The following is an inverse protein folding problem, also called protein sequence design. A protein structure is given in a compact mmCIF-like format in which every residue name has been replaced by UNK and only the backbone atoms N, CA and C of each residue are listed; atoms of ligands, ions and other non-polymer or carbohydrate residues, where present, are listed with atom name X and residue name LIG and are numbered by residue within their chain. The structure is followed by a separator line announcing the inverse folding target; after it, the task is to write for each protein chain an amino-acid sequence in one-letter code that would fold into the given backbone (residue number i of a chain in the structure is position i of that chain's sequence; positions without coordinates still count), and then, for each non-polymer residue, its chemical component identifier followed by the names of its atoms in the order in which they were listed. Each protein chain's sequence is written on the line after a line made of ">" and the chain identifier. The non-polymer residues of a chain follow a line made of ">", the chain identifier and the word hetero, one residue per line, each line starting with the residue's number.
data_IF_919827774582
#
_entry.id   IF_919827774582
#
_cell.length_a   1.000
_cell.length_b   1.000
_cell.length_c   1.000
_cell.angle_alpha   90.00
_cell.angle_beta   90.00
_cell.angle_gamma   90.00
#
_symmetry.space_group_name_H-M   'P 1'
#
loop_
_entity.id
_entity.type
_entity.pdbx_description
1 polymer ?
#
# COMPACT_ATOMS: atom_id res chain seq x y z
N UNK A 1 -5.12 -12.03 -52.39
CA UNK A 1 -4.93 -11.52 -51.17
C UNK A 1 -6.53 -11.91 -50.63
N UNK A 2 -6.09 -12.13 -48.90
CA UNK A 2 -7.59 -12.63 -48.26
C UNK A 2 -7.75 -11.24 -47.68
N UNK A 3 -8.31 -10.13 -47.25
CA UNK A 3 -8.73 -9.13 -46.75
C UNK A 3 -9.14 -9.48 -45.51
N UNK A 4 -7.89 -8.90 -44.32
CA UNK A 4 -7.80 -9.25 -42.74
C UNK A 4 -9.19 -8.61 -42.36
N UNK A 5 -9.89 -9.42 -42.39
CA UNK A 5 -11.40 -9.56 -41.15
C UNK A 5 -11.13 -9.15 -39.91
N UNK A 6 -10.07 -8.04 -39.58
CA UNK A 6 -10.62 -7.75 -38.18
C UNK A 6 -12.11 -7.28 -38.03
N UNK A 7 -13.03 -7.38 -37.01
CA UNK A 7 -13.90 -6.97 -36.56
C UNK A 7 -13.83 -5.81 -36.00
N UNK A 8 -14.24 -4.97 -36.92
CA UNK A 8 -13.91 -2.97 -36.79
C UNK A 8 -15.21 -2.11 -35.97
N UNK A 9 -16.20 -3.31 -35.28
CA UNK A 9 -16.99 -2.23 -34.37
C UNK A 9 -16.67 -2.53 -33.18
N UNK A 10 -16.29 -1.70 -32.15
CA UNK A 10 -16.46 -0.91 -30.70
C UNK A 10 -17.87 -0.36 -30.10
N UNK A 11 -18.71 -2.04 -29.82
CA UNK A 11 -20.11 -1.75 -29.36
C UNK A 11 -19.67 -1.47 -27.76
N UNK A 12 -19.90 0.05 -27.84
CA UNK A 12 -20.12 0.40 -26.30
C UNK A 12 -21.93 0.48 -25.76
N UNK A 13 -21.99 -0.55 -24.54
CA UNK A 13 -22.94 -0.58 -24.17
C UNK A 13 -23.17 0.74 -23.08
N UNK A 14 -23.82 2.27 -23.87
CA UNK A 14 -23.34 3.59 -23.17
C UNK A 14 -24.50 3.21 -21.97
N UNK A 15 -25.81 2.55 -21.86
CA UNK A 15 -26.28 1.97 -20.75
C UNK A 15 -25.46 1.66 -19.38
N UNK A 16 -24.79 0.50 -19.69
CA UNK A 16 -23.68 -0.02 -18.89
C UNK A 16 -22.66 1.30 -18.52
N UNK A 17 -22.17 1.76 -19.38
CA UNK A 17 -21.05 2.44 -19.05
C UNK A 17 -21.71 3.99 -18.11
N UNK A 18 -22.76 4.21 -18.21
CA UNK A 18 -23.16 5.22 -17.49
C UNK A 18 -23.61 4.74 -16.27
N UNK A 19 -24.63 3.79 -16.12
CA UNK A 19 -24.81 3.00 -14.74
C UNK A 19 -23.12 2.98 -13.84
N UNK A 20 -22.53 2.50 -14.58
CA UNK A 20 -20.88 2.52 -13.79
C UNK A 20 -20.27 3.78 -13.43
N UNK A 21 -20.25 4.70 -14.72
CA UNK A 21 -19.33 6.01 -14.31
C UNK A 21 -20.14 6.60 -13.15
N UNK A 22 -21.60 6.66 -12.90
CA UNK A 22 -22.00 7.11 -11.64
C UNK A 22 -21.91 7.06 -10.26
N UNK A 23 -20.66 5.38 -10.45
CA UNK A 23 -20.64 4.87 -9.21
C UNK A 23 -18.78 4.76 -8.96
N UNK A 24 -18.27 5.00 -9.94
CA UNK A 24 -16.90 5.15 -9.47
C UNK A 24 -16.66 5.94 -8.85
N UNK A 25 -15.36 5.83 -7.56
CA UNK A 25 -14.62 6.92 -6.75
C UNK A 25 -14.23 8.06 -7.95
N UNK A 26 -14.18 9.23 -7.06
CA UNK A 26 -13.69 10.28 -7.98
C UNK A 26 -11.99 10.50 -8.11
N UNK A 27 -10.99 10.47 -9.14
CA UNK A 27 -9.91 10.39 -9.97
C UNK A 27 -8.95 10.49 -8.28
N UNK A 28 -9.39 11.75 -7.75
CA UNK A 28 -8.32 12.48 -6.32
C UNK A 28 -8.52 11.05 -5.27
N UNK A 29 -9.01 10.53 -5.07
CA UNK A 29 -9.59 8.73 -3.87
C UNK A 29 -8.56 7.78 -4.93
N UNK A 30 -8.97 7.69 -6.22
CA UNK A 30 -8.14 6.56 -6.54
C UNK A 30 -6.31 6.96 -7.12
N UNK A 31 -6.17 8.17 -6.93
CA UNK A 31 -4.72 8.59 -6.89
C UNK A 31 -3.76 8.48 -5.48
N UNK A 32 -5.03 8.93 -4.44
CA UNK A 32 -4.55 8.50 -2.47
C UNK A 32 -4.41 6.96 -2.80
N UNK A 33 -5.25 6.18 -2.81
CA UNK A 33 -5.10 4.97 -3.16
C UNK A 33 -3.63 4.14 -3.70
N UNK A 34 -3.49 4.57 -4.68
CA UNK A 34 -2.58 4.15 -5.51
C UNK A 34 -1.01 4.86 -5.09
N UNK A 35 -1.33 5.79 -4.47
CA UNK A 35 0.02 6.10 -3.88
C UNK A 35 0.24 5.07 -2.37
N UNK A 36 -0.86 4.97 -1.42
CA UNK A 36 -0.69 3.91 -0.98
C UNK A 36 0.01 2.47 -0.85
N UNK A 37 -0.86 1.72 -2.19
CA UNK A 37 -0.50 0.74 -2.75
C UNK A 37 1.02 0.81 -3.25
N UNK A 38 0.95 1.81 -4.17
CA UNK A 38 2.77 2.40 -4.55
C UNK A 38 3.69 1.90 -3.40
N UNK A 39 3.38 2.67 -2.26
CA UNK A 39 4.54 2.51 -1.07
C UNK A 39 4.29 0.89 -0.55
N UNK A 40 3.10 0.57 -0.47
CA UNK A 40 3.20 -0.96 -0.07
C UNK A 40 3.51 -2.09 -0.57
N UNK A 41 3.83 -1.58 -1.99
CA UNK A 41 4.09 -2.66 -2.72
C UNK A 41 5.30 -2.90 -3.02
N UNK A 42 6.45 -2.22 -2.30
CA UNK A 42 7.79 -2.77 -1.93
C UNK A 42 8.31 -3.29 -0.86
N UNK A 43 8.81 -4.78 -0.93
CA UNK A 43 9.51 -5.59 -0.09
C UNK A 43 9.98 -4.76 1.12
N UNK A 44 11.15 -4.07 1.04
CA UNK A 44 11.52 -3.61 2.45
C UNK A 44 10.64 -3.18 3.32
N UNK A 45 9.56 -2.00 2.75
CA UNK A 45 8.38 -1.09 3.34
C UNK A 45 7.30 -1.63 4.02
N UNK A 46 6.76 -3.32 3.11
CA UNK A 46 6.38 -4.28 3.50
C UNK A 46 6.53 -5.19 4.65
N UNK A 47 7.97 -5.17 4.59
CA UNK A 47 8.31 -5.76 6.38
C UNK A 47 8.67 -4.90 7.08
N UNK A 48 8.76 -3.72 7.06
CA UNK A 48 8.48 -2.68 8.05
C UNK A 48 7.24 -2.59 8.62
N UNK A 49 6.08 -2.74 7.38
CA UNK A 49 4.93 -2.69 8.03
C UNK A 49 4.28 -3.98 9.01
N UNK A 50 4.68 -4.77 8.41
CA UNK A 50 4.41 -6.12 9.37
C UNK A 50 5.41 -6.42 10.65
N UNK A 51 6.68 -5.84 10.67
CA UNK A 51 7.31 -5.67 11.89
C UNK A 51 6.95 -4.87 12.97
N UNK A 52 5.98 -3.60 12.70
CA UNK A 52 5.37 -2.77 13.15
C UNK A 52 3.98 -3.42 13.76
N UNK A 53 3.65 -4.15 13.03
CA UNK A 53 1.82 -5.09 13.51
C UNK A 53 2.59 -5.72 14.66
N UNK A 54 3.93 -6.31 14.89
CA UNK A 54 3.79 -7.22 15.99
C UNK A 54 4.21 -6.49 17.07
N UNK A 55 4.77 -5.47 16.71
CA UNK A 55 5.15 -4.76 18.47
C UNK A 55 5.61 -3.13 17.72
N UNK A 56 5.63 -2.24 18.74
CA UNK A 56 6.20 -1.07 18.27
C UNK A 56 7.83 -0.93 18.24
N UNK A 57 8.63 -0.75 17.26
CA UNK A 57 9.96 -0.35 17.26
C UNK A 57 10.56 0.92 17.16
N UNK A 58 11.33 1.10 17.49
CA UNK A 58 12.73 2.34 17.23
C UNK A 58 12.75 2.56 15.76
N UNK A 59 13.74 3.40 15.37
CA UNK A 59 14.75 3.30 14.05
C UNK A 59 15.33 2.37 14.03
N UNK A 60 16.53 2.24 15.14
CA UNK A 60 17.51 0.88 15.71
C UNK A 60 17.24 -0.16 15.00
N UNK A 61 16.04 -0.54 16.23
CA UNK A 61 15.52 -2.01 15.96
C UNK A 61 15.12 -2.20 14.45
N UNK A 62 14.35 -1.52 13.83
CA UNK A 62 13.75 -1.41 12.37
C UNK A 62 15.03 -1.92 11.57
N UNK A 63 16.09 -1.25 12.21
CA UNK A 63 18.13 -1.06 10.87
C UNK A 63 18.15 -2.61 10.99
N UNK A 64 18.57 -3.06 12.26
CA UNK A 64 18.83 -4.42 13.11
C UNK A 64 17.43 -5.41 12.21
N UNK A 65 16.89 -5.34 12.19
CA UNK A 65 15.63 -6.35 11.56
C UNK A 65 15.86 -6.43 10.50
N UNK A 66 16.20 -5.23 9.42
CA UNK A 66 15.80 -5.15 7.46
C UNK A 66 17.32 -5.59 7.37
N UNK A 67 18.31 -5.61 8.34
CA UNK A 67 19.62 -5.37 7.57
C UNK A 67 20.11 -4.38 6.74
N UNK A 68 19.58 -3.30 6.89
CA UNK A 68 19.75 -1.69 6.11
C UNK A 68 20.33 -0.86 6.93
N UNK A 69 21.16 0.47 7.10
CA UNK A 69 21.52 1.31 7.58
C UNK A 69 20.26 2.22 8.49
N UNK A 70 20.48 3.06 9.09
CA UNK A 70 19.32 3.68 9.93
C UNK A 70 18.50 4.60 9.47
N UNK A 71 19.67 5.35 8.22
CA UNK A 71 19.46 6.62 7.45
C UNK A 71 18.55 5.92 6.27
N UNK A 72 18.89 4.94 5.79
CA UNK A 72 17.54 3.98 4.69
C UNK A 72 15.94 3.85 5.52
N UNK A 73 15.98 3.19 6.55
CA UNK A 73 15.08 2.85 7.33
C UNK A 73 13.98 4.73 7.87
N UNK A 74 14.83 5.24 8.22
CA UNK A 74 14.24 7.01 8.68
C UNK A 74 13.63 7.27 6.98
N UNK A 75 14.00 7.16 6.22
CA UNK A 75 13.72 7.59 4.92
C UNK A 75 12.53 6.63 4.65
N UNK A 76 12.25 5.32 4.66
CA UNK A 76 11.42 4.43 4.00
C UNK A 76 10.19 5.12 5.24
N UNK A 77 10.62 5.27 6.44
CA UNK A 77 9.42 5.50 7.61
C UNK A 77 8.51 6.85 7.43
N UNK A 78 9.40 7.98 6.99
CA UNK A 78 8.93 9.10 6.67
C UNK A 78 8.23 8.99 5.72
N UNK A 79 8.44 8.50 4.37
CA UNK A 79 7.95 7.76 3.24
C UNK A 79 6.16 7.32 3.96
N UNK A 80 6.38 6.53 4.14
CA UNK A 80 4.95 5.86 5.38
C UNK A 80 4.17 6.94 6.07
N UNK A 81 4.82 7.45 6.95
CA UNK A 81 4.37 8.50 7.75
C UNK A 81 3.83 9.60 7.08
N UNK A 82 4.17 10.25 5.92
CA UNK A 82 3.79 10.53 4.92
C UNK A 82 2.18 10.19 4.35
N UNK A 83 1.87 9.27 4.18
CA UNK A 83 1.06 8.13 3.91
C UNK A 83 -0.08 7.42 4.63
N UNK A 84 0.39 8.07 5.99
CA UNK A 84 -0.75 8.07 6.97
C UNK A 84 -0.59 6.36 6.88
N UNK A 85 0.66 5.36 6.91
CA UNK A 85 0.57 4.18 7.02
C UNK A 85 1.38 3.98 8.38
N UNK A 86 1.76 4.35 8.86
CA UNK A 86 2.58 5.03 10.25
C UNK A 86 2.34 6.15 10.76
N UNK A 87 2.51 5.99 12.65
CA UNK A 87 2.67 7.09 13.22
C UNK A 87 3.56 6.88 14.10
N UNK A 88 4.29 7.63 15.47
CA UNK A 88 5.12 7.69 16.14
C UNK A 88 4.97 8.03 17.07
N UNK A 89 5.52 7.95 18.75
CA UNK A 89 5.45 8.40 19.76
C UNK A 89 7.15 8.52 20.09
N UNK A 90 7.21 10.04 21.15
CA UNK A 90 8.50 9.97 21.68
C UNK A 90 8.31 9.65 23.16
N UNK A 91 10.02 9.04 23.68
CA UNK A 91 9.95 8.53 24.93
C UNK A 91 11.36 8.74 25.07
N UNK A 92 11.48 10.06 25.73
CA UNK A 92 12.99 10.21 26.28
C UNK A 92 13.57 10.98 24.72
N UNK A 93 15.09 10.31 24.87
CA UNK A 93 15.46 10.38 23.61
C UNK A 93 14.39 9.69 22.09
N UNK A 94 14.51 8.46 22.57
CA UNK A 94 13.99 7.69 21.58
C UNK A 94 12.79 8.20 20.93
N UNK A 95 12.52 7.42 19.74
CA UNK A 95 11.31 7.78 18.99
C UNK A 95 10.90 6.29 18.33
N UNK A 96 9.42 6.46 18.98
CA UNK A 96 8.87 4.26 18.55
C UNK A 96 7.89 4.82 17.47
N UNK A 97 7.87 3.98 16.63
CA UNK A 97 6.46 4.03 15.47
C UNK A 97 5.95 2.79 15.51
N UNK A 98 4.70 2.98 14.85
CA UNK A 98 3.78 1.75 15.11
C UNK A 98 2.86 2.25 13.94
N UNK A 99 1.85 1.30 13.48
CA UNK A 99 1.00 1.47 12.36
C UNK A 99 0.00 2.76 12.97
N UNK A 100 -0.55 3.21 12.21
CA UNK A 100 -1.41 4.72 11.64
C UNK A 100 -2.82 4.16 12.39
N UNK A 101 -3.37 3.28 11.91
CA UNK A 101 -4.91 2.62 12.67
C UNK A 101 -4.87 1.19 12.32
N UNK A 102 -5.57 0.31 12.72
CA UNK A 102 -6.25 -0.91 12.58
C UNK A 102 -6.73 -0.89 11.02
N UNK A 103 -6.98 0.00 10.35
CA UNK A 103 -7.33 -0.47 8.57
C UNK A 103 -6.06 -0.71 8.03
N UNK A 104 -4.59 -0.07 8.23
CA UNK A 104 -3.37 -0.51 7.39
C UNK A 104 -3.23 -2.52 8.15
N UNK A 105 -3.59 -2.55 9.15
CA UNK A 105 -3.24 -3.78 9.58
C UNK A 105 -4.18 -5.12 9.36
N UNK A 106 -5.40 -4.59 8.96
CA UNK A 106 -6.81 -5.11 8.19
C UNK A 106 -5.99 -5.60 6.29
N UNK A 107 -5.21 -4.59 6.02
CA UNK A 107 -5.14 -4.42 4.35
C UNK A 107 -3.97 -5.48 4.13
N UNK A 108 -2.89 -5.21 5.52
CA UNK A 108 -1.89 -6.66 5.17
C UNK A 108 -2.41 -8.17 5.31
N UNK A 109 -3.15 -7.72 6.42
CA UNK A 109 -3.73 -9.48 6.86
C UNK A 109 -4.85 -10.12 6.16
N UNK A 110 -5.76 -9.62 5.25
CA UNK A 110 -6.49 -9.94 4.03
C UNK A 110 -5.57 -9.55 3.14
N UNK A 111 -4.65 -9.21 2.70
CA UNK A 111 -3.21 -9.38 1.44
C UNK A 111 -2.67 -10.53 1.32
N UNK A 112 -2.42 -10.58 2.84
CA UNK A 112 -1.31 -11.95 2.99
C UNK A 112 -2.35 -13.29 3.16
N UNK A 113 -3.38 -13.19 3.58
CA UNK A 113 -4.17 -14.40 3.23
C UNK A 113 -4.96 -14.67 1.94
N UNK A 114 -5.10 -13.84 1.10
CA UNK A 114 -5.84 -14.07 -0.40
C UNK A 114 -4.16 -14.21 -1.44
N UNK A 115 -3.33 -14.02 -1.07
CA UNK A 115 -2.11 -14.37 -1.75
C UNK A 115 -1.81 -15.86 -0.84
N UNK A 116 -2.43 -16.24 0.60
CA UNK A 116 -1.95 -17.46 0.54
C UNK A 116 -3.42 -18.72 0.19
N UNK A 117 -4.00 -18.04 -0.32
CA UNK A 117 -5.32 -18.57 -1.13
C UNK A 117 -4.60 -19.81 -1.88
N UNK A 118 -4.39 -21.05 -2.08
CA UNK A 118 -4.04 -21.92 -2.94
C UNK A 118 -5.47 -21.75 -3.88
N UNK A 119 -4.78 -21.61 -5.04
CA UNK A 119 -5.42 -22.07 -6.39
C UNK A 119 -6.16 -23.21 -6.41
#
# INVERSE_FOLDING_TARGET
>A
MIANDVCSTNIVDLKKVARVADKLPGTEENRDMAEAFKALGDPTRLRIVQALMQEELCVCDLSVLMDVSISAISHQLRLLRNLKLVTFRKEGKMVYYTLDDDHVKELITITREHVSEKK
#
